data_IF_836913498844
#
_entry.id   IF_836913498844
#
_cell.length_a   1.000
_cell.length_b   1.000
_cell.length_c   1.000
_cell.angle_alpha   90.00
_cell.angle_beta   90.00
_cell.angle_gamma   90.00
#
_symmetry.space_group_name_H-M   'P 1'
#
loop_
_entity.id
_entity.type
_entity.pdbx_description
1 polymer ?
#
# COMPACT_ATOMS: atom_id res chain seq x y z
N UNK A 1 -31.55 42.87 27.60
CA UNK A 1 -31.28 43.25 26.38
C UNK A 1 -29.94 43.28 25.96
N UNK A 2 -29.14 43.61 26.39
CA UNK A 2 -27.34 43.16 26.19
C UNK A 2 -26.94 42.37 26.53
N UNK A 3 -27.40 41.34 28.06
CA UNK A 3 -26.95 40.25 28.25
C UNK A 3 -27.55 39.16 27.17
N UNK A 4 -28.92 39.27 26.56
CA UNK A 4 -29.40 38.06 25.39
C UNK A 4 -28.75 38.20 23.95
N UNK A 5 -27.88 39.93 23.20
CA UNK A 5 -27.53 40.01 22.38
C UNK A 5 -25.72 38.98 22.85
N UNK A 6 -25.47 39.10 23.82
CA UNK A 6 -24.32 38.50 23.82
C UNK A 6 -24.52 37.06 24.01
N UNK A 7 -25.94 36.57 24.48
CA UNK A 7 -25.97 35.06 24.39
C UNK A 7 -26.44 34.26 22.90
N UNK A 8 -26.83 35.69 22.23
CA UNK A 8 -27.18 35.64 20.90
C UNK A 8 -25.73 35.30 20.20
N UNK A 9 -25.02 36.03 20.22
CA UNK A 9 -24.00 36.61 19.65
C UNK A 9 -22.80 35.01 20.02
N UNK A 10 -22.87 34.62 21.30
CA UNK A 10 -21.94 33.28 21.32
C UNK A 10 -22.96 32.06 20.84
N UNK A 11 -24.05 31.66 20.77
CA UNK A 11 -24.86 30.52 19.91
C UNK A 11 -24.51 30.98 18.50
N UNK A 12 -24.31 32.01 18.14
CA UNK A 12 -23.65 31.71 16.57
C UNK A 12 -22.19 31.26 16.48
N UNK A 13 -21.27 32.16 17.39
CA UNK A 13 -20.05 31.51 17.56
C UNK A 13 -19.49 29.94 17.84
N UNK A 14 -20.30 29.43 18.37
CA UNK A 14 -20.37 28.36 19.15
C UNK A 14 -20.41 27.53 17.74
N UNK A 15 -21.80 27.59 17.20
CA UNK A 15 -22.40 26.93 15.71
C UNK A 15 -20.90 26.91 14.09
N UNK A 16 -20.54 28.15 14.63
CA UNK A 16 -19.62 28.41 13.91
C UNK A 16 -18.58 27.30 14.24
N UNK A 17 -18.04 27.44 15.44
CA UNK A 17 -17.37 26.39 15.57
C UNK A 17 -17.20 24.59 15.52
N UNK A 18 -18.33 24.83 15.76
CA UNK A 18 -18.85 23.20 15.76
C UNK A 18 -19.05 23.14 14.14
N UNK A 19 -19.19 24.15 13.28
CA UNK A 19 -19.12 23.89 11.79
C UNK A 19 -17.27 23.55 11.14
N UNK A 20 -16.46 24.21 11.84
CA UNK A 20 -15.36 24.13 12.23
C UNK A 20 -14.65 22.67 11.90
N UNK A 21 -15.40 22.51 13.77
CA UNK A 21 -14.99 20.96 13.89
C UNK A 21 -15.64 19.61 12.65
N UNK A 22 -16.66 19.66 12.24
CA UNK A 22 -17.05 19.34 11.13
C UNK A 22 -16.84 18.50 9.78
N UNK A 23 -15.89 20.15 9.44
CA UNK A 23 -15.28 20.21 8.52
C UNK A 23 -14.06 19.60 8.33
N UNK A 24 -13.24 19.83 9.40
CA UNK A 24 -11.97 18.88 9.62
C UNK A 24 -11.94 17.80 9.58
N UNK A 25 -13.10 17.31 10.85
CA UNK A 25 -13.16 16.05 10.64
C UNK A 25 -13.88 15.01 9.49
N UNK A 26 -14.43 15.65 8.67
CA UNK A 26 -14.70 14.79 7.16
C UNK A 26 -13.41 15.09 6.53
N UNK A 27 -12.55 16.33 6.29
CA UNK A 27 -11.39 16.56 5.46
C UNK A 27 -10.77 15.42 6.26
N UNK A 28 -10.23 14.77 7.53
CA UNK A 28 -9.62 14.04 8.37
C UNK A 28 -9.95 12.09 7.61
N UNK A 29 -11.26 12.05 7.63
CA UNK A 29 -12.06 11.16 7.30
C UNK A 29 -11.21 10.98 5.48
N UNK A 30 -11.49 11.71 4.90
CA UNK A 30 -11.14 11.61 3.23
C UNK A 30 -9.85 11.20 3.50
N UNK A 31 -8.51 11.85 4.42
CA UNK A 31 -7.70 12.11 4.47
C UNK A 31 -7.03 10.32 4.42
N UNK A 32 -7.75 9.99 5.76
CA UNK A 32 -7.39 8.31 6.00
C UNK A 32 -8.31 7.40 5.31
N UNK A 33 -9.67 7.74 5.07
CA UNK A 33 -10.29 6.75 3.69
C UNK A 33 -9.10 6.64 2.36
N UNK A 34 -8.33 7.98 1.79
CA UNK A 34 -8.02 7.78 0.82
C UNK A 34 -6.66 6.71 1.03
N UNK A 35 -6.07 7.08 1.58
CA UNK A 35 -4.68 6.02 2.70
C UNK A 35 -5.32 4.55 2.05
N UNK A 36 -6.23 4.02 2.70
CA UNK A 36 -6.92 3.10 2.63
C UNK A 36 -7.09 2.32 1.07
N UNK A 37 -7.62 3.26 0.26
CA UNK A 37 -7.78 2.96 -1.06
C UNK A 37 -6.30 2.73 -2.09
N UNK A 38 -5.38 3.31 -0.97
CA UNK A 38 -4.49 3.57 -2.21
C UNK A 38 -3.83 2.01 -1.60
N UNK A 39 -3.87 1.42 -0.62
CA UNK A 39 -3.48 0.16 -0.33
C UNK A 39 -3.66 -0.76 -0.71
N UNK A 40 -5.34 -0.64 -0.97
CA UNK A 40 -6.36 -1.63 -1.83
C UNK A 40 -5.73 -1.95 -3.12
N UNK A 41 -4.94 -0.55 -4.01
CA UNK A 41 -4.74 -0.32 -5.26
C UNK A 41 -3.24 -0.93 -5.45
N UNK A 42 -2.25 -1.05 -4.22
CA UNK A 42 -1.12 -1.68 -4.39
C UNK A 42 -1.09 -2.98 -4.25
N UNK A 43 -2.25 -3.61 -3.47
CA UNK A 43 -2.96 -4.94 -3.55
C UNK A 43 -3.31 -5.46 -5.01
N UNK A 44 -3.53 -4.57 -5.32
CA UNK A 44 -4.72 -5.09 -7.03
C UNK A 44 -3.17 -4.93 -7.71
N UNK A 45 -2.52 -3.92 -7.63
CA UNK A 45 -1.01 -4.02 -8.54
C UNK A 45 -0.52 -5.38 -8.39
N UNK A 46 -0.04 -5.86 -6.89
CA UNK A 46 0.79 -7.33 -7.29
C UNK A 46 0.04 -8.45 -7.59
N UNK A 47 -1.60 -8.35 -7.56
CA UNK A 47 -2.61 -9.67 -8.11
C UNK A 47 -2.46 -9.60 -9.52
N UNK A 48 -2.66 -8.22 -10.30
CA UNK A 48 -2.04 -7.89 -11.53
C UNK A 48 -0.77 -8.28 -12.05
N UNK A 49 0.02 -8.07 -11.12
CA UNK A 49 1.42 -8.69 -11.93
C UNK A 49 1.34 -10.09 -11.72
N UNK A 50 0.92 -10.52 -11.11
CA UNK A 50 0.94 -12.53 -10.89
C UNK A 50 -0.05 -12.75 -12.39
N UNK A 51 -0.88 -12.16 -12.78
CA UNK A 51 -1.50 -12.59 -13.72
C UNK A 51 -0.85 -12.04 -15.47
N UNK A 52 -0.05 -10.98 -15.21
CA UNK A 52 0.35 -10.35 -16.39
C UNK A 52 0.47 -11.28 -17.72
N UNK A 53 1.52 -12.50 -17.46
CA UNK A 53 1.46 -13.48 -18.63
C UNK A 53 0.21 -13.75 -19.39
N UNK A 54 -1.11 -14.06 -18.84
CA UNK A 54 -2.34 -14.30 -19.49
C UNK A 54 -2.80 -13.27 -20.00
N UNK A 55 -2.02 -12.37 -20.25
CA UNK A 55 -2.92 -10.98 -20.29
C UNK A 55 -2.51 -10.33 -21.71
N UNK A 56 -3.43 -9.85 -22.93
CA UNK A 56 -3.08 -9.39 -23.81
C UNK A 56 -2.30 -7.85 -23.52
N UNK A 57 -1.51 -7.45 -24.23
CA UNK A 57 -0.40 -5.94 -24.15
C UNK A 57 -1.05 -5.12 -24.00
N UNK A 58 -2.33 -5.21 -25.04
CA UNK A 58 -3.59 -3.52 -24.77
C UNK A 58 -4.08 -3.40 -23.68
N UNK A 59 -4.62 -4.88 -23.43
CA UNK A 59 -5.36 -4.80 -22.27
C UNK A 59 -4.38 -3.97 -20.72
N UNK A 60 -3.28 -4.39 -20.79
CA UNK A 60 -1.89 -3.93 -19.65
C UNK A 60 -1.98 -2.77 -19.67
N UNK A 61 -1.91 -1.99 -21.05
CA UNK A 61 -1.52 -0.47 -21.01
C UNK A 61 -2.66 0.16 -20.67
N UNK A 62 -3.89 -0.54 -20.93
CA UNK A 62 -5.04 0.49 -20.99
C UNK A 62 -4.87 0.51 -19.04
N UNK A 63 -5.09 -0.96 -18.67
CA UNK A 63 -5.15 -0.89 -16.70
C UNK A 63 -4.10 -0.24 -16.12
N UNK A 64 -2.74 -0.25 -16.96
CA UNK A 64 -1.50 0.65 -16.38
C UNK A 64 -2.54 1.94 -16.30
N UNK A 65 -2.88 2.59 -17.55
CA UNK A 65 -3.20 4.16 -17.43
C UNK A 65 -4.77 4.57 -16.35
N UNK A 66 -5.44 3.51 -16.23
CA UNK A 66 -6.45 3.57 -15.72
C UNK A 66 -6.21 3.39 -13.99
N UNK A 67 -5.11 2.69 -13.35
CA UNK A 67 -4.68 2.68 -12.33
C UNK A 67 -3.95 4.26 -11.58
N UNK A 68 -3.43 4.41 -12.67
CA UNK A 68 -2.30 6.06 -12.76
C UNK A 68 -3.37 6.70 -12.26
N UNK A 69 -4.89 7.02 -13.00
CA UNK A 69 -5.74 8.49 -13.00
C UNK A 69 -6.28 7.94 -11.68
N UNK A 70 -6.71 6.62 -11.44
CA UNK A 70 -6.73 5.99 -10.01
C UNK A 70 -6.03 6.70 -8.66
N UNK A 71 -4.89 6.72 -9.07
CA UNK A 71 -4.29 7.03 -7.84
C UNK A 71 -3.78 8.67 -7.93
N UNK A 72 -3.70 8.79 -8.87
CA UNK A 72 -3.68 10.81 -8.88
C UNK A 72 -5.05 11.27 -8.49
N UNK A 73 -5.98 10.78 -8.86
CA UNK A 73 -7.71 11.32 -8.15
C UNK A 73 -7.10 11.21 -6.24
N UNK A 74 -6.95 9.90 -6.33
CA UNK A 74 -6.94 9.89 -4.51
C UNK A 74 -5.47 10.83 -4.11
N UNK A 75 -4.39 10.71 -4.90
CA UNK A 75 -3.61 12.14 -4.37
C UNK A 75 -4.29 13.70 -4.38
N UNK A 76 -4.81 14.19 -5.56
CA UNK A 76 -5.44 15.13 -5.62
C UNK A 76 -6.60 15.32 -4.36
N UNK A 77 -7.03 14.14 -4.12
CA UNK A 77 -8.38 14.50 -3.05
C UNK A 77 -7.61 14.72 -1.65
N UNK A 78 -6.29 13.96 -0.83
CA UNK A 78 -5.86 14.05 0.00
C UNK A 78 -4.98 15.19 0.09
N UNK A 79 -4.31 15.84 -1.26
CA UNK A 79 -4.12 17.28 -1.29
C UNK A 79 -4.93 18.48 -0.76
N UNK A 80 -6.34 18.62 -1.28
CA UNK A 80 -7.01 19.07 -1.16
C UNK A 80 -7.83 19.07 -0.22
N UNK A 81 -8.25 17.58 0.40
CA UNK A 81 -7.96 17.62 2.33
C UNK A 81 -6.65 18.09 3.16
N UNK A 82 -5.90 17.85 3.09
CA UNK A 82 -4.70 18.48 3.79
C UNK A 82 -4.54 20.21 3.73
N UNK A 83 -4.79 20.60 2.37
CA UNK A 83 -5.50 22.11 2.40
C UNK A 83 -6.10 22.78 3.05
N UNK A 84 -7.16 21.80 3.36
CA UNK A 84 -8.28 21.94 4.13
C UNK A 84 -7.75 21.98 5.81
N UNK A 85 -7.02 21.39 6.19
CA UNK A 85 -6.42 21.05 7.53
C UNK A 85 -5.28 21.72 8.23
N UNK A 86 -4.92 22.55 6.85
CA UNK A 86 -4.00 22.90 7.23
C UNK A 86 -3.68 24.12 8.65
N UNK A 87 -2.78 24.52 9.85
CA UNK A 87 -3.61 25.21 10.90
C UNK A 87 -2.94 26.50 11.12
N UNK A 88 -1.68 26.57 9.48
CA UNK A 88 -0.93 27.70 9.26
C UNK A 88 -2.01 28.55 8.80
N UNK A 89 -2.74 27.84 7.61
CA UNK A 89 -3.83 29.11 6.57
C UNK A 89 -4.88 29.50 7.31
N UNK A 90 -5.62 28.80 8.53
CA UNK A 90 -6.58 29.04 8.95
C UNK A 90 -6.34 29.77 10.36
N UNK A 91 -6.30 31.06 10.50
CA UNK A 91 -5.91 31.91 11.54
C UNK A 91 -7.23 32.12 12.30
N UNK A 92 -8.42 31.34 13.27
CA UNK A 92 -9.04 31.59 13.48
C UNK A 92 -8.90 33.27 14.77
N UNK A 93 -10.27 33.98 15.06
CA UNK A 93 -9.83 35.09 15.52
C UNK A 93 -10.77 34.28 17.19
N UNK A 94 -10.25 35.04 17.61
CA UNK A 94 -11.03 34.45 19.67
C UNK A 94 -10.77 35.73 20.47
N UNK A 95 -11.72 36.35 20.97
CA UNK A 95 -11.88 37.24 21.89
C UNK A 95 -10.60 36.97 22.80
N UNK A 96 -10.01 38.07 23.39
CA UNK A 96 -8.35 37.84 23.90
C UNK A 96 -9.22 38.14 25.55
N UNK A 97 -8.51 37.36 26.16
CA UNK A 97 -8.77 37.08 27.60
C UNK A 97 -8.21 38.35 28.24
N UNK A 98 -7.43 38.92 28.08
CA UNK A 98 -6.78 39.98 29.15
C UNK A 98 -7.78 40.76 29.02
N UNK A 99 -8.34 41.42 27.83
CA UNK A 99 -9.34 42.14 27.83
C UNK A 99 -10.22 42.88 29.02
N UNK A 100 -10.28 41.74 29.79
CA UNK A 100 -11.19 41.21 30.77
C UNK A 100 -10.66 42.38 32.14
N UNK A 101 -9.82 42.56 32.08
CA UNK A 101 -8.93 43.62 32.57
C UNK A 101 -8.53 44.95 32.77
N UNK A 102 -8.75 45.61 31.12
CA UNK A 102 -8.55 46.48 30.51
C UNK A 102 -10.01 48.01 31.14
N UNK A 103 -10.91 47.62 31.40
CA UNK A 103 -12.32 47.89 31.43
C UNK A 103 -12.35 48.43 33.38
N UNK A 104 -12.93 49.18 33.73
CA UNK A 104 -13.44 49.96 34.74
C UNK A 104 -14.60 49.62 35.06
N UNK A 105 -15.69 49.51 33.71
CA UNK A 105 -17.41 49.57 33.77
C UNK A 105 -17.20 47.91 32.82
N UNK A 106 -18.77 47.64 34.06
CA UNK A 106 -19.30 46.65 33.23
C UNK A 106 -19.67 46.66 31.88
N UNK A 107 -20.40 47.96 31.27
CA UNK A 107 -21.18 48.28 30.55
C UNK A 107 -20.43 48.31 29.29
N UNK A 108 -19.21 49.13 29.55
CA UNK A 108 -17.88 49.33 28.91
C UNK A 108 -17.73 48.00 27.93
N UNK A 109 -16.78 46.72 28.87
CA UNK A 109 -16.77 45.55 28.97
C UNK A 109 -17.65 44.95 27.57
N UNK A 110 -19.06 44.98 28.28
CA UNK A 110 -20.19 44.35 27.42
C UNK A 110 -20.28 44.42 26.00
N UNK A 111 -19.97 45.65 25.74
CA UNK A 111 -19.84 46.56 24.48
C UNK A 111 -18.93 46.04 23.75
N UNK A 112 -17.33 45.84 23.65
CA UNK A 112 -16.26 45.16 23.65
C UNK A 112 -16.65 43.50 23.07
N UNK A 113 -17.35 42.66 24.52
CA UNK A 113 -17.63 41.17 24.05
C UNK A 113 -18.75 41.47 22.23
N UNK A 114 -19.41 42.07 22.65
CA UNK A 114 -20.48 42.29 21.49
C UNK A 114 -19.03 42.18 20.01
N UNK A 115 -18.28 43.75 20.28
CA UNK A 115 -17.50 43.92 19.09
C UNK A 115 -16.72 42.60 18.60
N UNK A 116 -16.34 41.83 19.60
CA UNK A 116 -15.16 41.12 19.67
C UNK A 116 -15.58 39.74 18.95
N UNK A 117 -17.12 39.43 19.80
CA UNK A 117 -18.00 38.91 18.96
C UNK A 117 -18.22 38.38 17.47
N UNK A 118 -18.81 39.50 17.31
CA UNK A 118 -19.10 40.12 15.80
C UNK A 118 -17.93 40.39 14.66
N UNK A 119 -16.85 40.60 15.14
CA UNK A 119 -15.17 40.22 14.65
C UNK A 119 -15.18 39.00 14.59
N UNK A 120 -15.26 38.56 15.74
CA UNK A 120 -14.54 36.65 15.01
C UNK A 120 -16.04 35.85 14.53
N UNK A 121 -16.83 36.36 14.62
CA UNK A 121 -18.32 35.64 13.82
C UNK A 121 -17.69 35.85 12.21
N UNK A 122 -17.56 36.80 12.09
CA UNK A 122 -17.19 37.15 10.13
C UNK A 122 -15.98 36.51 9.80
N UNK A 123 -14.77 36.83 10.46
CA UNK A 123 -13.63 36.28 9.96
C UNK A 123 -14.14 34.46 10.41
N UNK A 124 -14.25 34.06 11.29
CA UNK A 124 -14.24 32.68 11.36
C UNK A 124 -15.31 31.85 10.01
N UNK A 125 -16.34 32.93 9.81
CA UNK A 125 -17.23 31.99 8.79
C UNK A 125 -16.52 32.07 7.15
N UNK A 126 -15.68 33.30 6.81
CA UNK A 126 -15.02 33.47 5.95
C UNK A 126 -13.63 32.08 5.75
N UNK A 127 -12.99 32.29 6.75
CA UNK A 127 -12.36 31.06 7.02
C UNK A 127 -13.01 29.81 6.62
N UNK A 128 -14.27 29.17 7.35
CA UNK A 128 -14.84 27.74 7.18
C UNK A 128 -15.34 27.58 5.67
N UNK A 129 -16.11 29.05 4.98
CA UNK A 129 -16.32 29.00 3.89
C UNK A 129 -15.23 28.74 3.00
N UNK A 130 -13.94 28.71 3.09
CA UNK A 130 -13.24 28.11 2.25
C UNK A 130 -12.77 26.77 2.03
N UNK A 131 -12.66 26.55 3.93
CA UNK A 131 -12.39 24.90 4.26
C UNK A 131 -13.80 24.15 3.96
N UNK A 132 -14.82 24.61 3.55
CA UNK A 132 -16.09 23.86 3.14
C UNK A 132 -15.71 23.89 1.69
N UNK A 133 -15.09 24.65 0.84
CA UNK A 133 -14.82 24.53 -0.67
C UNK A 133 -13.39 23.40 -0.69
N UNK A 134 -12.78 23.53 0.01
CA UNK A 134 -11.31 22.77 -0.08
C UNK A 134 -12.09 21.21 -0.14
N UNK A 135 -13.13 20.76 0.94
CA UNK A 135 -13.63 20.37 1.45
C UNK A 135 -14.25 19.28 0.45
N UNK A 136 -15.10 20.51 -0.27
CA UNK A 136 -16.17 19.83 -1.39
C UNK A 136 -15.19 19.57 -2.56
N UNK A 137 -14.20 19.91 -3.13
CA UNK A 137 -13.02 19.65 -4.56
C UNK A 137 -12.72 18.22 -3.79
N UNK A 138 -12.14 18.01 -2.39
CA UNK A 138 -11.41 16.91 -1.91
C UNK A 138 -12.75 15.99 -1.98
N UNK A 139 -14.04 16.08 -1.70
CA UNK A 139 -14.83 15.07 -1.99
C UNK A 139 -15.50 14.30 -3.42
N UNK A 140 -15.53 15.56 -4.14
CA UNK A 140 -15.58 15.81 -5.68
C UNK A 140 -14.55 14.20 -6.43
N UNK A 141 -13.40 14.78 -5.87
CA UNK A 141 -12.60 13.83 -6.77
C UNK A 141 -11.96 12.66 -5.66
N UNK A 142 -12.60 12.71 -4.52
CA UNK A 142 -12.60 11.24 -4.36
C UNK A 142 -13.58 10.27 -4.59
N UNK A 143 -14.90 10.61 -4.51
CA UNK A 143 -16.41 10.18 -5.36
C UNK A 143 -15.81 9.52 -6.66
N UNK A 144 -15.13 9.97 -7.01
CA UNK A 144 -14.66 9.88 -8.73
C UNK A 144 -13.93 8.60 -8.34
N UNK A 145 -12.61 8.80 -7.91
CA UNK A 145 -11.74 7.59 -7.29
C UNK A 145 -12.61 6.54 -7.24
N UNK A 146 -13.39 6.63 -5.80
CA UNK A 146 -14.20 5.02 -5.67
C UNK A 146 -14.60 4.85 -6.85
N UNK A 147 -15.35 5.05 -7.54
CA UNK A 147 -16.22 5.28 -8.65
C UNK A 147 -15.78 4.03 -9.87
N UNK A 148 -14.38 4.98 -9.74
CA UNK A 148 -13.38 4.44 -11.08
C UNK A 148 -12.41 2.75 -10.34
N UNK A 149 -12.18 2.70 -8.89
CA UNK A 149 -11.58 1.73 -8.12
C UNK A 149 -13.22 0.65 -8.42
N UNK A 150 -14.15 0.85 -8.19
CA UNK A 150 -15.20 0.19 -7.98
C UNK A 150 -15.14 -0.77 -9.42
N UNK A 151 -15.34 0.19 -10.59
CA UNK A 151 -15.40 -0.64 -12.50
C UNK A 151 -14.05 -1.06 -12.54
N UNK A 152 -13.41 -0.68 -12.33
CA UNK A 152 -11.82 -1.44 -12.55
C UNK A 152 -11.84 -3.04 -11.74
N UNK A 153 -12.62 -2.81 -10.58
CA UNK A 153 -12.61 -3.93 -9.69
C UNK A 153 -13.48 -5.41 -10.28
N UNK A 154 -14.55 -4.52 -10.85
CA UNK A 154 -16.08 -4.92 -11.51
C UNK A 154 -15.40 -6.06 -12.70
N UNK A 155 -14.66 -5.03 -13.22
CA UNK A 155 -14.00 -5.13 -14.64
C UNK A 155 -12.84 -6.68 -14.49
N UNK A 156 -12.34 -6.35 -13.96
CA UNK A 156 -11.25 -7.39 -13.48
C UNK A 156 -11.61 -8.50 -12.93
N UNK A 157 -12.62 -8.69 -11.90
CA UNK A 157 -13.59 -9.88 -11.47
C UNK A 157 -14.11 -10.79 -12.78
N UNK A 158 -14.46 -9.47 -13.85
CA UNK A 158 -15.18 -9.98 -14.75
C UNK A 158 -14.14 -10.53 -15.65
N UNK A 159 -13.25 -9.96 -16.09
CA UNK A 159 -11.86 -10.83 -17.28
C UNK A 159 -11.18 -11.79 -16.29
N UNK A 160 -11.64 -12.30 -14.83
CA UNK A 160 -10.41 -13.20 -14.25
C UNK A 160 -11.74 -14.34 -14.19
N UNK A 161 -13.08 -14.22 -14.00
CA UNK A 161 -14.14 -15.49 -14.27
C UNK A 161 -14.48 -15.96 -15.38
N UNK A 162 -14.12 -15.01 -16.61
CA UNK A 162 -14.15 -15.66 -18.14
C UNK A 162 -13.19 -16.16 -18.76
N UNK A 163 -11.99 -15.58 -18.62
CA UNK A 163 -11.07 -15.23 -19.82
C UNK A 163 -9.61 -15.88 -19.20
N UNK A 164 -9.34 -16.09 -17.70
CA UNK A 164 -8.36 -16.45 -16.53
C UNK A 164 -8.30 -18.30 -16.81
N UNK A 165 -9.86 -18.59 -16.72
CA UNK A 165 -10.03 -20.06 -16.73
C UNK A 165 -8.85 -20.97 -17.41
N UNK A 166 -8.55 -20.14 -18.80
CA UNK A 166 -8.08 -21.09 -20.19
C UNK A 166 -6.96 -21.26 -20.07
N UNK A 167 -5.96 -20.97 -19.34
CA UNK A 167 -4.62 -21.35 -19.14
C UNK A 167 -4.43 -22.69 -18.46
N UNK A 168 -4.71 -23.69 -19.54
CA UNK A 168 -3.99 -24.98 -18.87
C UNK A 168 -2.53 -24.93 -18.43
N UNK A 169 -2.53 -25.35 -16.82
CA UNK A 169 -1.13 -25.24 -15.82
C UNK A 169 -0.59 -26.08 -16.59
N UNK A 170 0.55 -25.00 -17.76
CA UNK A 170 1.50 -25.95 -17.93
C UNK A 170 2.21 -26.88 -16.77
N UNK A 171 2.24 -28.33 -16.92
CA UNK A 171 2.56 -28.77 -15.68
C UNK A 171 4.13 -28.07 -15.76
N UNK A 172 4.19 -27.62 -14.36
CA UNK A 172 5.78 -27.38 -13.78
C UNK A 172 6.67 -28.43 -14.62
N UNK A 173 7.34 -27.90 -15.86
CA UNK A 173 8.70 -28.81 -15.89
C UNK A 173 9.80 -28.63 -14.62
N UNK A 174 9.71 -29.29 -13.57
CA UNK A 174 10.97 -29.89 -12.85
C UNK A 174 11.67 -30.40 -13.58
N UNK A 175 12.09 -29.89 -14.24
CA UNK A 175 13.74 -29.89 -14.41
C UNK A 175 14.28 -30.48 -13.11
N UNK A 176 14.33 -31.58 -13.06
CA UNK A 176 14.64 -32.80 -12.26
C UNK A 176 16.10 -32.35 -12.79
N UNK A 177 17.04 -31.50 -11.50
CA UNK A 177 18.54 -31.25 -12.21
C UNK A 177 18.86 -32.81 -11.88
N UNK A 178 19.24 -33.01 -12.72
CA UNK A 178 19.36 -34.66 -12.89
C UNK A 178 20.63 -34.94 -11.41
N UNK A 179 20.44 -36.30 -11.51
CA UNK A 179 21.36 -36.39 -10.12
C UNK A 179 22.70 -35.98 -10.40
N UNK A 180 23.19 -35.26 -9.62
CA UNK A 180 25.23 -35.17 -9.82
C UNK A 180 25.76 -36.40 -9.51
N UNK A 181 24.82 -37.65 -9.70
CA UNK A 181 25.57 -38.68 -9.27
C UNK A 181 26.23 -40.24 -10.62
N UNK A 182 26.06 -39.36 -11.40
CA UNK A 182 26.23 -39.78 -12.96
C UNK A 182 27.32 -40.24 -13.16
N UNK A 183 28.24 -39.14 -12.86
CA UNK A 183 29.75 -38.69 -13.36
C UNK A 183 30.59 -39.32 -12.01
N UNK A 184 30.27 -39.64 -10.46
CA UNK A 184 30.53 -40.26 -9.93
C UNK A 184 30.47 -41.72 -9.78
N UNK A 185 29.44 -42.35 -9.73
CA UNK A 185 29.00 -43.57 -9.75
C UNK A 185 30.04 -44.25 -11.19
N UNK A 186 30.37 -43.70 -12.35
CA UNK A 186 31.07 -43.90 -13.36
C UNK A 186 32.12 -44.62 -12.68
N UNK A 187 32.90 -43.22 -12.21
CA UNK A 187 34.04 -43.56 -11.40
C UNK A 187 33.72 -44.86 -10.78
N UNK A 188 33.40 -44.57 -9.81
CA UNK A 188 33.25 -45.57 -8.56
C UNK A 188 33.23 -47.15 -9.31
N UNK A 189 32.80 -47.18 -10.02
CA UNK A 189 32.28 -48.42 -10.90
C UNK A 189 33.73 -49.22 -11.82
N UNK A 190 34.47 -47.98 -12.28
CA UNK A 190 35.76 -48.18 -12.93
C UNK A 190 36.74 -48.75 -11.85
N UNK A 191 37.09 -47.91 -10.97
CA UNK A 191 37.48 -48.30 -10.00
C UNK A 191 37.52 -50.04 -9.47
N UNK A 192 35.92 -50.00 -8.84
CA UNK A 192 35.97 -51.64 -8.76
C UNK A 192 36.11 -52.77 -9.79
N UNK A 193 35.98 -51.92 -10.84
CA UNK A 193 36.23 -53.16 -11.97
C UNK A 193 38.01 -53.45 -12.25
N UNK A 194 38.58 -52.20 -11.64
CA UNK A 194 40.12 -52.60 -11.86
C UNK A 194 40.60 -52.72 -10.77
N UNK A 195 40.07 -52.72 -9.52
CA UNK A 195 40.45 -53.35 -8.30
C UNK A 195 39.78 -55.36 -8.57
N UNK A 196 38.66 -55.67 -9.06
CA UNK A 196 38.84 -56.90 -9.30
C UNK A 196 39.62 -57.64 -10.49
N UNK A 197 39.94 -56.86 -11.20
CA UNK A 197 40.94 -57.27 -12.30
C UNK A 197 41.93 -57.49 -11.91
N UNK A 198 42.91 -56.43 -10.57
CA UNK A 198 44.19 -56.58 -9.91
C UNK A 198 44.02 -57.75 -9.11
N UNK A 199 42.84 -57.99 -7.97
CA UNK A 199 42.78 -59.42 -7.26
C UNK A 199 42.33 -60.84 -8.42
N UNK A 200 42.28 -60.98 -9.08
CA UNK A 200 42.10 -62.12 -10.31
C UNK A 200 43.50 -62.19 -10.50
N UNK A 201 44.69 -60.91 -11.28
CA UNK A 201 45.73 -61.02 -11.65
C UNK A 201 46.61 -61.79 -10.60
N UNK A 202 46.17 -61.38 -9.22
CA UNK A 202 47.33 -61.95 -7.84
C UNK A 202 46.45 -63.03 -7.74
N UNK A 203 45.51 -63.44 -7.81
CA UNK A 203 45.01 -64.77 -7.25
C UNK A 203 46.08 -65.97 -8.19
N UNK A 204 46.02 -65.62 -9.32
CA UNK A 204 46.57 -65.98 -10.58
C UNK A 204 47.64 -66.57 -10.63
N UNK A 205 48.39 -65.25 -10.14
CA UNK A 205 50.15 -65.12 -9.55
C UNK A 205 50.32 -66.55 -8.81
N UNK A 206 49.70 -66.15 -7.59
CA UNK A 206 49.50 -67.48 -6.31
C UNK A 206 49.73 -68.56 -6.67
N UNK A 207 48.56 -68.73 -7.78
CA UNK A 207 48.23 -69.90 -8.27
C UNK A 207 49.45 -70.61 -9.56
N UNK A 208 49.79 -69.86 -9.87
CA UNK A 208 51.44 -70.72 -10.73
C UNK A 208 52.42 -70.15 -9.92
N UNK A 209 52.94 -69.30 -8.49
CA UNK A 209 53.76 -69.68 -7.84
C UNK A 209 54.11 -70.75 -7.06
N UNK A 210 52.77 -71.46 -7.40
CA UNK A 210 52.86 -73.24 -6.64
C UNK A 210 52.94 -74.07 -7.55
N UNK A 211 53.28 -73.75 -8.93
CA UNK A 211 53.67 -74.84 -10.11
C UNK A 211 55.01 -74.69 -10.77
N UNK A 212 56.07 -74.26 -9.51
CA UNK A 212 57.63 -74.52 -10.20
C UNK A 212 58.11 -74.52 -8.84
N UNK A 213 58.12 -75.68 -8.58
CA UNK A 213 59.24 -76.32 -7.86
C UNK A 213 59.45 -78.09 -8.08
N UNK A 214 59.71 -78.34 -9.36
CA UNK A 214 60.29 -79.60 -9.56
C UNK A 214 61.71 -80.07 -8.93
N UNK A 215 62.54 -80.93 -8.85
CA UNK A 215 63.61 -81.24 -8.61
C UNK A 215 64.35 -80.50 -7.77
N UNK A 216 65.73 -81.59 -6.86
CA UNK A 216 66.13 -82.90 -7.56
C UNK A 216 66.42 -83.39 -6.36
N UNK A 217 66.59 -84.99 -6.92
CA UNK A 217 67.65 -86.13 -6.18
C UNK A 217 69.17 -85.39 -6.28
N UNK A 218 69.75 -85.63 -5.46
CA UNK A 218 70.85 -86.32 -5.96
C UNK A 218 71.82 -86.87 -4.51
N UNK A 219 72.01 -88.38 -4.87
CA UNK A 219 73.16 -89.22 -4.25
C UNK A 219 72.44 -89.90 -2.64
#
# INVERSE_FOLDING_TARGET
MIDEQINYLKNIYDEENDRQKVAEGKCAQIVSNSGIFLTLIGLLITLLYNAQDAMAILFKIILVVVVTVIITLYLRSMWAALEGLNPLSYRYSRANPTTVHEFSKVEDFKEQIVKDYLISIDTNQALNSEKLSRLAQARKTFVVGVYLTGALTFGLIVYLSFFYIKTESKPQKIELVSPIYHTELEKVSQELADIKKNLQRDTLRLKNGNKKEPSRHAH
#
